data_IF_853066159474
#
_entry.id   IF_853066159474
#
_cell.length_a   1.000
_cell.length_b   1.000
_cell.length_c   1.000
_cell.angle_alpha   90.00
_cell.angle_beta   90.00
_cell.angle_gamma   90.00
#
_symmetry.space_group_name_H-M   'P 1'
#
loop_
_entity.id
_entity.type
_entity.pdbx_description
1 polymer ?
#
# COMPACT_ATOMS: atom_id res chain seq x y z
N UNK A 1 -39.80 17.89 5.59
CA UNK A 1 -39.10 16.60 5.19
C UNK A 1 -37.75 16.53 5.58
N UNK A 2 -37.01 17.55 6.24
CA UNK A 2 -35.44 17.87 6.53
C UNK A 2 -35.14 16.91 7.92
N UNK A 3 -35.93 17.41 9.02
CA UNK A 3 -35.90 16.79 10.39
C UNK A 3 -35.57 15.15 10.61
N UNK A 4 -35.74 14.59 9.50
CA UNK A 4 -35.63 12.83 9.73
C UNK A 4 -34.52 12.25 8.97
N UNK A 5 -34.26 12.82 8.55
CA UNK A 5 -32.42 12.01 7.93
C UNK A 5 -31.40 12.62 8.79
N UNK A 6 -31.50 13.38 9.93
CA UNK A 6 -30.40 13.87 10.37
C UNK A 6 -29.95 12.47 11.37
N UNK A 7 -31.05 12.27 12.35
CA UNK A 7 -31.64 11.06 13.01
C UNK A 7 -30.46 9.82 12.73
N UNK A 8 -31.28 9.60 11.38
CA UNK A 8 -30.69 8.12 10.72
C UNK A 8 -29.19 8.67 10.78
N UNK A 9 -28.27 9.30 9.99
CA UNK A 9 -27.00 9.41 9.88
C UNK A 9 -26.58 9.31 11.34
N UNK A 10 -26.95 10.19 12.22
CA UNK A 10 -26.31 10.17 13.13
C UNK A 10 -26.40 8.54 14.26
N UNK A 11 -27.53 7.80 14.07
CA UNK A 11 -27.27 6.62 14.24
C UNK A 11 -26.51 5.82 13.89
N UNK A 12 -25.99 5.69 12.80
CA UNK A 12 -25.19 4.76 11.47
C UNK A 12 -23.76 5.12 11.95
N UNK A 13 -23.26 6.35 12.56
CA UNK A 13 -22.31 6.87 12.96
C UNK A 13 -21.54 6.13 13.98
N UNK A 14 -22.58 5.98 15.23
CA UNK A 14 -22.48 6.24 15.94
C UNK A 14 -22.23 4.13 16.61
N UNK A 15 -22.67 3.83 15.38
CA UNK A 15 -22.53 1.72 15.55
C UNK A 15 -21.61 1.64 14.75
N UNK A 16 -20.50 1.99 13.73
CA UNK A 16 -19.76 1.23 13.25
C UNK A 16 -18.72 1.67 13.73
N UNK A 17 -18.12 2.30 14.74
CA UNK A 17 -16.89 2.66 15.69
C UNK A 17 -16.49 1.01 16.59
N UNK A 18 -17.72 0.40 16.38
CA UNK A 18 -16.09 -0.50 16.91
C UNK A 18 -17.09 -2.23 16.50
N UNK A 19 -16.04 -2.78 16.61
CA UNK A 19 -16.09 -4.52 15.99
C UNK A 19 -16.20 -4.46 14.91
N UNK A 20 -15.28 -5.29 14.24
CA UNK A 20 -14.76 -6.41 13.27
C UNK A 20 -15.01 -7.43 13.03
N UNK A 21 -15.65 -7.36 11.77
CA UNK A 21 -16.24 -8.95 11.03
C UNK A 21 -17.54 -8.99 11.54
N UNK A 22 -18.88 -8.70 10.75
CA UNK A 22 -19.96 -9.37 10.39
C UNK A 22 -19.98 -9.42 9.43
N UNK A 23 -20.74 -10.32 8.38
CA UNK A 23 -20.88 -10.11 7.25
C UNK A 23 -22.10 -9.56 6.43
N UNK A 24 -23.31 -9.44 7.66
CA UNK A 24 -24.48 -9.09 7.46
C UNK A 24 -24.15 -6.86 6.64
N UNK A 25 -23.05 -6.71 7.45
CA UNK A 25 -22.70 -5.42 6.48
C UNK A 25 -22.26 -5.12 4.85
N UNK A 26 -22.24 -6.20 4.57
CA UNK A 26 -21.83 -5.89 3.16
C UNK A 26 -23.06 -6.12 1.81
N UNK A 27 -23.85 -6.59 2.46
CA UNK A 27 -26.03 -6.44 2.01
C UNK A 27 -26.17 -5.23 2.18
N UNK A 28 -26.12 -4.73 3.60
CA UNK A 28 -26.34 -2.95 3.33
C UNK A 28 -25.38 -2.09 2.88
N UNK A 29 -24.21 -2.79 2.21
CA UNK A 29 -23.55 -1.77 1.68
C UNK A 29 -23.67 -1.35 0.22
N UNK A 30 -24.60 -2.91 -0.15
CA UNK A 30 -25.11 -3.23 -1.81
C UNK A 30 -26.44 -1.90 -2.08
N UNK A 31 -27.18 -2.02 -0.91
CA UNK A 31 -28.45 -1.04 -1.36
C UNK A 31 -28.10 0.46 -1.77
N UNK A 32 -27.04 1.10 -0.93
CA UNK A 32 -27.00 2.43 -1.31
C UNK A 32 -26.09 3.03 -2.40
N UNK A 33 -25.17 1.96 -2.95
CA UNK A 33 -24.42 1.74 -3.99
C UNK A 33 -25.45 1.87 -5.14
N UNK A 34 -26.72 1.41 -5.18
CA UNK A 34 -27.25 1.38 -5.99
C UNK A 34 -28.43 2.87 -6.62
N UNK A 35 -28.15 3.53 -5.61
CA UNK A 35 -28.88 4.83 -5.52
C UNK A 35 -27.88 6.20 -6.14
N UNK A 36 -26.60 5.38 -5.87
CA UNK A 36 -25.36 7.03 -5.55
C UNK A 36 -25.20 6.98 -7.41
N UNK A 37 -25.27 8.04 -7.79
CA UNK A 37 -24.60 8.56 -9.23
C UNK A 37 -23.15 8.10 -9.18
N UNK A 38 -22.69 7.79 -10.60
CA UNK A 38 -21.97 7.15 -11.04
C UNK A 38 -20.70 7.64 -10.44
N UNK A 39 -20.87 9.19 -10.56
CA UNK A 39 -19.57 9.73 -9.84
C UNK A 39 -19.47 9.44 -8.32
N UNK A 40 -20.63 9.47 -8.06
CA UNK A 40 -20.01 8.82 -6.15
C UNK A 40 -19.96 7.48 -5.98
N UNK A 41 -20.32 6.72 -7.22
CA UNK A 41 -19.68 5.09 -6.68
C UNK A 41 -18.18 5.32 -7.28
N UNK A 42 -18.00 6.07 -8.30
CA UNK A 42 -16.10 6.29 -8.12
C UNK A 42 -15.58 6.91 -7.37
N UNK A 43 -15.93 7.51 -6.72
CA UNK A 43 -15.40 8.28 -5.48
C UNK A 43 -15.49 7.55 -3.98
N UNK A 44 -16.38 6.56 -3.63
CA UNK A 44 -16.61 5.75 -3.14
C UNK A 44 -15.21 4.54 -3.09
N UNK A 45 -15.37 3.93 -4.46
CA UNK A 45 -14.18 3.00 -5.09
C UNK A 45 -12.70 3.74 -4.63
N UNK A 46 -12.64 4.58 -5.35
CA UNK A 46 -11.34 5.68 -4.72
C UNK A 46 -10.94 5.92 -3.61
N UNK A 47 -11.84 6.27 -2.89
CA UNK A 47 -12.06 6.55 -1.05
C UNK A 47 -11.34 5.46 -1.18
N UNK A 48 -12.41 3.77 -0.76
CA UNK A 48 -12.23 2.95 -0.71
C UNK A 48 -10.38 1.99 -0.34
N UNK A 49 -9.75 2.74 -1.98
CA UNK A 49 -8.76 2.48 -2.53
C UNK A 49 -7.79 3.60 -2.09
N UNK A 50 -7.74 4.51 -1.87
CA UNK A 50 -7.37 5.37 -0.73
C UNK A 50 -6.86 5.90 0.34
N UNK A 51 -7.69 4.44 1.22
CA UNK A 51 -7.22 4.80 2.97
C UNK A 51 -7.19 3.54 3.23
N UNK A 52 -6.37 2.15 2.09
CA UNK A 52 -6.22 0.82 2.71
C UNK A 52 -5.20 1.59 3.44
N UNK A 53 -4.91 1.46 4.58
CA UNK A 53 -3.65 1.20 5.63
C UNK A 53 -2.09 1.96 5.12
N UNK A 54 -2.17 3.18 5.57
CA UNK A 54 -0.53 3.47 5.27
C UNK A 54 0.10 3.57 6.89
N UNK A 55 0.64 2.38 6.56
CA UNK A 55 1.86 2.40 8.37
C UNK A 55 3.10 3.38 8.04
N UNK A 56 3.57 4.03 8.84
CA UNK A 56 4.83 4.76 8.81
C UNK A 56 6.23 4.27 9.57
N UNK A 57 7.08 3.88 8.18
CA UNK A 57 8.43 3.26 8.57
C UNK A 57 9.21 4.12 9.02
N UNK A 58 10.32 4.22 9.65
CA UNK A 58 11.35 4.57 9.91
C UNK A 58 12.71 4.08 8.64
N UNK A 59 12.96 5.20 7.52
CA UNK A 59 13.45 4.67 6.33
C UNK A 59 14.85 4.78 6.62
N UNK A 60 15.51 3.58 6.50
CA UNK A 60 17.25 3.86 6.71
C UNK A 60 17.94 4.93 5.90
N UNK A 61 17.82 4.83 4.48
CA UNK A 61 17.98 5.51 3.16
C UNK A 61 18.00 6.76 3.37
N UNK A 62 17.15 7.34 3.58
CA UNK A 62 16.38 8.53 3.57
C UNK A 62 16.51 9.29 5.18
N UNK A 63 16.47 8.49 6.24
CA UNK A 63 16.97 9.11 7.43
C UNK A 63 15.77 9.61 7.90
N UNK A 64 14.42 9.69 7.42
CA UNK A 64 13.46 10.18 7.54
C UNK A 64 11.79 8.52 7.59
N UNK A 65 11.05 9.31 8.51
CA UNK A 65 9.81 8.76 8.41
C UNK A 65 9.04 8.88 7.17
N UNK A 66 8.40 7.64 6.48
CA UNK A 66 7.72 7.42 5.47
C UNK A 66 6.66 6.60 5.51
N UNK A 67 6.07 6.15 4.38
CA UNK A 67 4.93 5.34 4.59
C UNK A 67 5.79 4.03 3.89
N UNK A 68 5.31 2.84 4.69
CA UNK A 68 5.98 1.87 4.54
C UNK A 68 5.12 0.89 3.38
N UNK A 69 6.09 -0.23 2.77
CA UNK A 69 5.64 -1.25 1.97
C UNK A 69 4.46 -2.28 2.53
N UNK A 70 3.42 -2.66 1.40
CA UNK A 70 2.03 -2.94 1.95
C UNK A 70 2.48 -4.80 2.28
N UNK A 71 3.22 -4.89 1.04
CA UNK A 71 3.93 -6.04 1.85
C UNK A 71 5.40 -6.12 1.28
N UNK A 72 6.28 -7.66 1.89
CA UNK A 72 7.20 -7.74 1.30
C UNK A 72 7.89 -8.03 -0.10
N UNK A 73 8.49 -7.19 -0.72
CA UNK A 73 8.71 -7.53 -2.07
C UNK A 73 9.51 -8.74 -2.70
N UNK A 74 10.25 -9.55 -2.04
CA UNK A 74 11.12 -10.44 -2.01
C UNK A 74 10.45 -11.38 -0.94
N UNK A 75 10.51 -12.76 -1.27
CA UNK A 75 10.37 -14.05 -0.29
C UNK A 75 11.80 -13.88 0.81
N UNK A 76 11.51 -14.59 1.76
CA UNK A 76 12.67 -14.67 2.75
C UNK A 76 12.84 -13.44 3.84
N UNK A 77 14.28 -13.73 4.80
CA UNK A 77 14.26 -12.77 5.62
C UNK A 77 14.26 -11.38 5.74
N UNK A 78 15.13 -11.37 4.07
CA UNK A 78 15.85 -9.88 3.35
C UNK A 78 14.62 -8.94 2.69
N UNK A 79 13.58 -9.62 2.70
CA UNK A 79 12.38 -8.91 2.46
C UNK A 79 11.55 -8.78 3.12
N UNK A 80 11.37 -9.18 4.69
CA UNK A 80 10.81 -8.56 5.82
C UNK A 80 11.52 -7.65 6.39
N UNK A 81 13.56 -7.54 6.15
CA UNK A 81 13.99 -6.54 6.73
C UNK A 81 13.71 -5.35 6.07
N UNK A 82 13.40 -5.46 4.54
CA UNK A 82 13.43 -4.25 3.82
C UNK A 82 12.05 -4.11 4.03
N UNK A 83 10.80 -4.59 4.67
CA UNK A 83 9.60 -4.18 4.85
C UNK A 83 9.86 -3.32 5.79
N UNK A 84 10.09 -3.76 6.77
CA UNK A 84 10.46 -2.73 8.47
C UNK A 84 11.34 -1.68 7.91
N UNK A 85 12.25 -1.94 7.35
CA UNK A 85 13.35 -0.57 7.58
C UNK A 85 13.21 0.57 6.39
N UNK A 86 12.70 0.15 5.01
CA UNK A 86 12.91 0.74 3.78
C UNK A 86 11.48 1.77 3.34
N UNK A 87 11.23 2.80 3.05
CA UNK A 87 10.15 3.28 3.01
C UNK A 87 9.53 3.07 1.06
N UNK A 88 7.99 3.42 1.25
CA UNK A 88 8.12 3.04 -0.40
C UNK A 88 8.30 4.21 -1.17
N UNK A 89 9.03 5.26 -1.30
CA UNK A 89 9.94 6.34 -1.69
C UNK A 89 11.57 5.31 -1.67
N UNK A 90 11.67 4.85 -1.03
CA UNK A 90 13.40 4.46 -1.46
C UNK A 90 13.29 3.67 -1.75
N UNK A 91 11.71 2.43 -2.07
CA UNK A 91 11.67 1.70 -2.63
C UNK A 91 11.61 1.79 -4.00
N UNK A 92 10.78 2.66 -4.28
CA UNK A 92 10.57 3.52 -5.76
C UNK A 92 12.03 4.12 -6.66
N UNK A 93 12.84 4.49 -5.68
CA UNK A 93 13.93 4.70 -6.36
C UNK A 93 15.17 3.65 -6.65
N UNK A 94 14.76 2.91 -6.07
CA UNK A 94 16.03 1.54 -6.05
C UNK A 94 15.15 0.73 -7.25
N UNK A 95 13.76 1.12 -7.70
CA UNK A 95 13.36 0.49 -8.88
C UNK A 95 13.60 1.02 -10.25
N UNK A 96 14.12 2.59 -10.21
CA UNK A 96 14.60 3.11 -10.70
C UNK A 96 15.94 2.76 -10.98
N UNK A 97 17.10 2.75 -10.13
CA UNK A 97 18.43 2.17 -10.34
C UNK A 97 18.45 0.95 -10.70
N UNK A 98 17.60 0.13 -10.54
CA UNK A 98 17.54 -1.59 -10.84
C UNK A 98 17.47 -1.39 -12.29
N UNK A 99 16.29 -0.74 -13.09
CA UNK A 99 16.45 -0.63 -14.76
C UNK A 99 17.64 0.23 -15.44
N UNK A 100 18.26 1.28 -14.86
CA UNK A 100 19.67 1.77 -15.09
C UNK A 100 20.47 0.47 -15.62
N UNK A 101 20.67 -0.62 -14.35
CA UNK A 101 21.61 -1.64 -14.00
C UNK A 101 21.39 -2.74 -14.98
N UNK A 102 20.08 -2.97 -15.39
CA UNK A 102 19.60 -3.99 -16.21
C UNK A 102 20.40 -3.40 -17.88
N UNK A 103 19.52 -1.99 -17.51
CA UNK A 103 20.31 -1.46 -19.17
C UNK A 103 21.62 -1.59 -19.64
N UNK A 104 22.45 -1.12 -18.17
CA UNK A 104 23.88 -1.05 -18.43
C UNK A 104 24.60 -2.31 -18.60
N UNK A 105 24.22 -3.13 -17.70
CA UNK A 105 25.03 -4.31 -17.94
C UNK A 105 24.22 -5.31 -18.53
N UNK A 106 23.35 -5.04 -19.69
CA UNK A 106 22.53 -5.75 -20.41
C UNK A 106 22.11 -7.22 -19.82
N UNK A 107 21.80 -6.91 -18.45
CA UNK A 107 21.24 -8.52 -17.59
C UNK A 107 19.92 -8.84 -17.77
N UNK A 108 20.06 -9.79 -18.00
CA UNK A 108 18.64 -11.06 -18.14
C UNK A 108 18.00 -11.21 -16.98
N UNK A 109 17.23 -10.86 -16.25
CA UNK A 109 16.09 -11.00 -14.74
C UNK A 109 15.86 -12.66 -14.73
N UNK A 110 15.83 -13.03 -15.95
CA UNK A 110 15.63 -14.72 -15.93
C UNK A 110 16.86 -15.30 -15.03
N UNK A 111 17.86 -14.95 -15.32
CA UNK A 111 19.47 -15.92 -15.40
C UNK A 111 19.25 -15.62 -13.79
N UNK A 112 19.37 -16.80 -13.37
CA UNK A 112 20.14 -16.66 -11.78
C UNK A 112 21.29 -16.19 -11.22
N UNK A 113 22.42 -15.83 -12.01
CA UNK A 113 23.73 -14.75 -11.79
C UNK A 113 23.10 -13.45 -11.77
N UNK A 114 22.05 -13.14 -12.77
CA UNK A 114 21.79 -11.48 -12.99
C UNK A 114 20.92 -11.15 -11.89
N UNK A 115 20.44 -12.40 -10.76
CA UNK A 115 19.44 -12.11 -10.04
C UNK A 115 19.94 -11.51 -8.60
N UNK A 116 21.31 -12.55 -8.24
CA UNK A 116 22.19 -12.52 -7.59
C UNK A 116 22.84 -11.45 -7.75
N UNK A 117 23.31 -10.74 -8.45
CA UNK A 117 23.51 -9.48 -8.39
C UNK A 117 22.96 -8.43 -8.49
N UNK A 118 21.66 -8.22 -8.66
CA UNK A 118 20.70 -7.26 -8.80
C UNK A 118 20.48 -7.42 -7.17
N UNK A 119 20.53 -8.40 -6.34
CA UNK A 119 20.10 -8.67 -4.61
C UNK A 119 21.50 -8.26 -4.38
N UNK A 120 22.46 -8.28 -4.14
CA UNK A 120 23.68 -7.44 -4.00
C UNK A 120 23.84 -6.19 -3.94
N UNK A 121 23.59 -5.58 -5.28
CA UNK A 121 23.56 -3.99 -5.29
C UNK A 121 22.28 -3.74 -4.76
N UNK A 122 20.96 -3.63 -4.67
CA UNK A 122 20.10 -3.76 -3.97
C UNK A 122 19.99 -3.52 -2.15
N UNK A 123 20.97 -4.33 -1.82
CA UNK A 123 21.39 -4.65 -0.39
C UNK A 123 22.59 -3.09 -0.23
N UNK A 124 23.37 -3.48 -1.54
CA UNK A 124 24.14 -2.70 -1.09
C UNK A 124 23.50 -0.76 -1.07
N UNK A 125 22.54 -0.42 -2.07
CA UNK A 125 22.05 0.84 -2.38
C UNK A 125 21.01 1.11 -1.15
N UNK A 126 20.22 0.14 -0.50
CA UNK A 126 19.32 0.42 0.25
C UNK A 126 20.09 0.11 1.76
N UNK A 127 21.01 -0.20 2.24
CA UNK A 127 21.48 -0.29 3.28
C UNK A 127 22.87 0.26 3.88
N UNK A 128 23.95 0.78 2.62
CA UNK A 128 25.04 0.78 2.38
C UNK A 128 25.13 2.32 2.29
N UNK A 129 25.95 3.34 2.99
CA UNK A 129 25.27 4.81 2.18
C UNK A 129 25.91 5.21 1.13
#
# INVERSE_FOLDING_TARGET
>A
MIGAIGGIVRAFLLGCFNYHRDVSCCYGVLIVISRLSQSAIICFIYALVKFGGFFVVYCVKLKKEGEGLSRPPIPGELGKRIQENISQEAWTMWLGQQTILINEYRLNPIDPQARQFLEEQMQTYLFED
#
